data_IF_142488010162
#
_entry.id   IF_142488010162
#
_cell.length_a   1.000
_cell.length_b   1.000
_cell.length_c   1.000
_cell.angle_alpha   90.00
_cell.angle_beta   90.00
_cell.angle_gamma   90.00
#
_symmetry.space_group_name_H-M   'P 1'
#
loop_
_entity.id
_entity.type
_entity.pdbx_description
1 polymer ?
#
# COMPACT_ATOMS: atom_id res chain seq x y z
N UNK A 1 -16.87 6.87 -14.48
CA UNK A 1 -15.82 7.22 -13.67
C UNK A 1 -14.42 6.51 -13.73
N UNK A 2 -13.61 6.99 -13.97
CA UNK A 2 -12.25 6.34 -13.52
C UNK A 2 -11.61 6.31 -12.04
N UNK A 3 -10.76 5.92 -12.10
CA UNK A 3 -10.20 6.09 -10.73
C UNK A 3 -8.66 6.72 -11.04
N UNK A 4 -8.39 7.75 -10.33
CA UNK A 4 -7.24 8.29 -10.48
C UNK A 4 -5.87 7.92 -9.70
N UNK A 5 -4.72 7.96 -10.27
CA UNK A 5 -3.47 7.32 -10.03
C UNK A 5 -3.02 8.51 -9.47
N UNK A 6 -2.28 8.90 -8.38
CA UNK A 6 -2.07 10.08 -8.38
C UNK A 6 -0.44 9.58 -7.15
N UNK A 7 0.34 10.21 -7.84
CA UNK A 7 1.84 10.38 -7.33
C UNK A 7 1.94 10.88 -6.27
N UNK A 8 2.62 9.81 -5.39
CA UNK A 8 2.75 10.70 -3.79
C UNK A 8 4.50 11.01 -3.80
N UNK A 9 4.53 12.15 -3.09
CA UNK A 9 5.68 12.79 -3.20
C UNK A 9 6.36 12.29 -2.61
N UNK A 10 6.82 11.24 -1.61
CA UNK A 10 8.16 10.31 -1.32
C UNK A 10 8.50 9.31 -2.21
N UNK A 11 9.36 9.20 -2.21
CA UNK A 11 10.12 8.38 -3.00
C UNK A 11 11.02 7.22 -2.24
N UNK A 12 10.34 5.97 -2.16
CA UNK A 12 11.17 5.26 -1.35
C UNK A 12 12.09 4.22 -2.19
N UNK A 13 13.15 3.34 -1.44
CA UNK A 13 13.91 2.09 -1.18
C UNK A 13 13.01 0.74 -1.19
N UNK A 14 12.73 0.17 -2.13
CA UNK A 14 12.86 -1.21 -1.78
C UNK A 14 13.65 -2.23 -2.14
N UNK A 15 14.48 -2.61 -1.52
CA UNK A 15 15.28 -3.61 -1.87
C UNK A 15 16.25 -3.43 -2.77
N UNK A 16 16.78 -2.02 -2.81
CA UNK A 16 17.56 -1.72 -3.82
C UNK A 16 17.29 -0.87 -4.51
N UNK A 17 15.57 -0.52 -4.99
CA UNK A 17 15.52 -0.27 -6.08
C UNK A 17 14.25 1.01 -5.70
N UNK A 18 14.82 2.25 -6.12
CA UNK A 18 14.13 3.62 -6.15
C UNK A 18 12.92 3.32 -6.86
N UNK A 19 12.01 3.80 -6.12
CA UNK A 19 10.59 3.72 -6.22
C UNK A 19 9.80 4.67 -6.22
N UNK A 20 8.74 5.10 -6.87
CA UNK A 20 7.45 6.16 -6.56
C UNK A 20 6.75 5.41 -5.97
N UNK A 21 5.63 6.12 -4.99
CA UNK A 21 4.78 5.55 -4.80
C UNK A 21 3.52 6.03 -5.28
N UNK A 22 2.46 5.46 -5.79
CA UNK A 22 1.28 5.63 -6.61
C UNK A 22 0.05 5.30 -5.97
N UNK A 23 -1.50 6.28 -5.57
CA UNK A 23 -2.51 5.82 -5.00
C UNK A 23 -2.95 6.03 -5.62
N UNK A 24 -4.37 4.84 -5.77
CA UNK A 24 -5.36 4.71 -6.36
C UNK A 24 -6.14 4.17 -5.44
N UNK A 25 -7.25 3.65 -6.29
CA UNK A 25 -8.37 3.21 -5.50
C UNK A 25 -9.33 2.06 -6.43
N UNK A 26 -9.33 0.81 -4.98
CA UNK A 26 -10.24 -0.22 -5.28
C UNK A 26 -11.45 0.00 -5.66
N UNK A 27 -11.86 -0.68 -7.28
CA UNK A 27 -13.47 -0.18 -7.68
C UNK A 27 -14.22 -0.76 -6.38
N UNK A 28 -13.85 -1.92 -5.99
CA UNK A 28 -14.98 -2.84 -5.18
C UNK A 28 -15.94 -1.66 -4.22
N UNK A 29 -14.89 -0.81 -3.22
CA UNK A 29 -14.85 -0.07 -2.62
C UNK A 29 -14.32 0.79 -1.77
N UNK A 30 -14.12 1.50 -2.88
CA UNK A 30 -13.22 2.89 -2.99
C UNK A 30 -11.93 2.80 -1.80
N UNK A 31 -11.08 2.23 -1.86
CA UNK A 31 -10.17 1.86 -0.46
C UNK A 31 -8.79 2.36 -1.02
N UNK A 32 -7.88 2.58 -0.46
CA UNK A 32 -6.67 3.38 -1.05
C UNK A 32 -6.04 2.02 -1.28
N UNK A 33 -5.35 1.68 -3.11
CA UNK A 33 -4.31 1.07 -3.87
C UNK A 33 -3.30 1.48 -3.02
N UNK A 34 -2.13 0.97 -3.13
CA UNK A 34 -0.51 1.27 -3.16
C UNK A 34 -0.09 0.84 -3.89
N UNK A 35 0.89 1.82 -5.21
CA UNK A 35 1.63 0.59 -5.86
C UNK A 35 3.08 1.46 -6.48
N UNK A 36 3.62 0.27 -6.29
CA UNK A 36 4.86 1.13 -6.22
C UNK A 36 5.81 0.98 -7.94
N UNK A 37 6.13 1.85 -8.03
CA UNK A 37 6.80 2.08 -9.73
C UNK A 37 8.25 2.45 -10.16
N UNK A 38 9.15 1.62 -10.13
CA UNK A 38 10.40 2.13 -10.72
C UNK A 38 10.41 3.39 -11.50
N UNK A 39 11.49 4.55 -10.58
CA UNK A 39 12.04 5.25 -11.22
C UNK A 39 12.65 5.90 -12.03
N UNK A 40 12.24 6.04 -13.02
CA UNK A 40 13.13 6.31 -14.46
C UNK A 40 12.47 5.32 -15.68
N UNK A 41 11.87 4.05 -15.40
CA UNK A 41 11.11 3.17 -15.97
C UNK A 41 9.88 3.13 -16.12
N UNK A 42 9.71 3.66 -14.93
CA UNK A 42 8.08 3.66 -14.84
C UNK A 42 7.33 2.11 -14.59
N UNK A 43 8.33 1.14 -14.54
CA UNK A 43 7.84 -0.46 -14.33
C UNK A 43 7.10 -0.92 -12.54
N UNK A 44 5.94 -1.52 -13.28
CA UNK A 44 5.52 -2.01 -12.03
C UNK A 44 6.12 -2.91 -10.89
N UNK A 45 6.66 -2.58 -9.97
CA UNK A 45 7.72 -3.41 -8.87
C UNK A 45 6.48 -3.97 -7.83
N UNK A 46 5.57 -3.74 -7.70
CA UNK A 46 4.64 -4.76 -6.42
C UNK A 46 3.22 -3.38 -6.14
N UNK A 47 2.29 -3.87 -6.10
CA UNK A 47 1.27 -3.45 -4.96
C UNK A 47 1.49 -3.95 -3.58
N UNK A 48 1.06 -2.78 -2.80
CA UNK A 48 1.40 -2.70 -1.41
C UNK A 48 -0.16 -3.62 -0.72
N UNK A 49 -0.84 -3.30 -1.32
CA UNK A 49 -1.99 -3.78 -0.74
C UNK A 49 -2.54 -4.71 -0.96
N UNK A 50 -3.09 -4.83 0.09
CA UNK A 50 -4.65 -6.17 -0.12
C UNK A 50 -6.28 -5.19 -0.08
N UNK A 51 -7.03 -6.41 -1.22
CA UNK A 51 -8.37 -5.84 -0.86
C UNK A 51 -9.25 -6.96 0.21
N UNK A 52 -8.71 -6.52 1.64
CA UNK A 52 -10.30 -7.17 2.24
C UNK A 52 -11.17 -6.82 2.17
N UNK A 53 -11.98 -7.48 1.34
CA UNK A 53 -13.43 -6.51 1.05
C UNK A 53 -14.13 -7.02 2.24
N UNK A 54 -13.84 -7.79 3.01
CA UNK A 54 -14.87 -8.78 4.01
C UNK A 54 -14.68 -8.19 5.47
N UNK A 55 -13.32 -7.19 5.14
CA UNK A 55 -13.38 -6.43 6.91
C UNK A 55 -13.43 -5.52 6.71
N UNK A 56 -13.72 -4.70 7.72
CA UNK A 56 -14.05 -3.40 7.93
C UNK A 56 -12.92 -2.40 7.41
N UNK A 57 -13.27 -1.44 7.08
CA UNK A 57 -12.09 0.07 6.99
C UNK A 57 -13.17 1.29 6.65
N UNK A 58 -12.31 2.37 7.54
CA UNK A 58 -12.86 3.62 7.58
C UNK A 58 -12.04 4.51 6.51
N UNK A 59 -12.76 5.45 6.09
CA UNK A 59 -12.13 6.22 4.74
C UNK A 59 -10.44 6.31 5.15
N UNK A 60 -9.94 6.39 4.08
CA UNK A 60 -8.41 6.36 4.07
C UNK A 60 -7.47 4.89 4.85
N UNK A 61 -8.43 4.00 5.17
CA UNK A 61 -7.45 3.18 5.33
C UNK A 61 -7.49 1.88 4.49
N UNK A 62 -6.68 1.30 4.45
CA UNK A 62 -6.28 -0.20 3.92
C UNK A 62 -5.08 -0.92 4.53
N UNK A 63 -5.46 -2.18 3.68
CA UNK A 63 -4.39 -3.15 4.55
C UNK A 63 -3.18 -3.71 3.50
N UNK A 64 -2.16 -3.35 4.38
CA UNK A 64 -0.61 -4.06 3.72
C UNK A 64 -0.62 -5.09 3.47
N UNK A 65 0.03 -5.90 2.57
CA UNK A 65 0.29 -7.11 2.28
C UNK A 65 1.89 -7.03 2.28
N UNK A 66 2.26 -7.41 3.49
CA UNK A 66 3.59 -7.23 3.66
C UNK A 66 4.40 -8.77 3.98
N UNK A 67 4.09 -9.75 3.17
CA UNK A 67 4.82 -10.69 2.97
C UNK A 67 5.22 -11.55 1.62
N UNK A 68 5.86 -12.47 1.56
CA UNK A 68 6.34 -13.08 0.15
C UNK A 68 7.32 -12.06 -0.29
N UNK A 69 7.20 -11.40 -1.59
CA UNK A 69 7.90 -11.00 -2.40
C UNK A 69 7.52 -9.09 -1.92
N UNK A 70 6.15 -9.23 -1.17
CA UNK A 70 6.37 -7.83 -0.46
C UNK A 70 7.17 -7.92 1.06
N UNK A 71 7.49 -8.61 1.51
CA UNK A 71 8.34 -8.47 2.89
C UNK A 71 9.00 -7.63 3.02
N UNK A 72 8.84 -6.23 4.41
CA UNK A 72 9.81 -5.19 4.13
C UNK A 72 8.75 -4.38 3.75
N UNK A 73 7.77 -4.27 2.84
CA UNK A 73 7.34 -2.98 2.66
C UNK A 73 6.17 -1.84 3.56
N UNK A 74 5.97 -2.70 4.43
CA UNK A 74 4.91 -1.73 5.46
C UNK A 74 6.15 -0.80 6.56
N UNK A 75 7.45 -1.45 6.73
CA UNK A 75 8.27 -0.56 7.74
C UNK A 75 8.75 0.37 6.62
N UNK A 76 9.04 0.25 5.38
CA UNK A 76 9.10 1.27 4.03
C UNK A 76 8.40 2.18 4.15
N UNK A 77 6.63 2.26 4.34
CA UNK A 77 5.92 2.93 4.10
C UNK A 77 5.92 3.62 5.27
N UNK A 78 5.77 3.15 6.44
CA UNK A 78 5.76 3.92 7.43
C UNK A 78 7.19 4.62 7.81
N UNK A 79 7.81 4.40 7.57
CA UNK A 79 8.95 5.60 7.46
C UNK A 79 9.05 6.46 6.88
N UNK A 80 8.95 6.08 4.90
CA UNK A 80 8.27 7.49 4.55
C UNK A 80 7.36 8.34 4.86
N UNK A 81 6.47 8.07 6.00
CA UNK A 81 5.17 8.92 5.93
C UNK A 81 4.51 8.43 5.22
N UNK A 82 3.90 7.45 4.31
CA UNK A 82 3.04 7.00 3.35
C UNK A 82 1.93 6.62 4.13
N UNK A 83 2.10 5.53 5.14
CA UNK A 83 0.94 5.54 5.99
C UNK A 83 1.15 5.89 7.58
N UNK A 84 0.50 5.10 8.27
CA UNK A 84 0.32 5.13 10.13
C UNK A 84 -0.21 3.61 10.27
N UNK A 85 0.69 2.66 11.37
CA UNK A 85 0.19 1.75 11.61
C UNK A 85 -1.36 2.12 12.94
N UNK A 86 -2.33 1.66 12.39
CA UNK A 86 -3.21 1.81 13.50
C UNK A 86 -3.05 0.59 14.40
N UNK A 87 -2.46 -0.04 14.86
CA UNK A 87 -2.25 -1.27 15.56
C UNK A 87 -3.08 -2.29 15.92
N UNK A 88 -3.87 -2.58 14.37
CA UNK A 88 -4.86 -3.69 14.18
C UNK A 88 -4.42 -4.55 13.27
N UNK A 89 -4.45 -5.88 12.92
CA UNK A 89 -4.08 -6.39 12.72
C UNK A 89 -5.31 -7.53 11.80
N UNK A 90 -5.53 -8.01 10.76
CA UNK A 90 -6.41 -8.55 10.20
C UNK A 90 -5.56 -10.15 9.35
N UNK A 91 -6.21 -11.01 9.90
CA UNK A 91 -5.69 -12.59 9.09
C UNK A 91 -6.79 -12.81 8.15
N UNK A 92 -6.14 -13.60 7.44
CA UNK A 92 -6.32 -14.59 5.99
C UNK A 92 -5.50 -15.55 5.78
N UNK A 93 -6.10 -16.93 6.18
CA UNK A 93 -5.64 -17.75 6.04
C UNK A 93 -4.03 -17.66 6.79
N UNK A 94 -3.13 -18.05 6.01
CA UNK A 94 -2.04 -18.34 7.14
C UNK A 94 -0.95 -16.44 7.32
N UNK A 95 -1.90 -15.61 6.28
CA UNK A 95 -1.56 -14.43 6.11
C UNK A 95 -2.07 -13.24 7.63
N UNK A 96 -1.12 -12.21 7.51
CA UNK A 96 -1.91 -11.15 8.70
C UNK A 96 -1.37 -9.94 7.52
N UNK A 97 -2.04 -9.15 7.80
CA UNK A 97 -2.54 -7.65 7.06
C UNK A 97 -2.19 -6.59 8.29
N UNK A 98 -1.71 -6.05 8.36
CA UNK A 98 -1.48 -4.73 9.50
C UNK A 98 -2.89 -3.51 8.59
N UNK A 99 -3.33 -3.06 9.33
CA UNK A 99 -4.77 -1.94 8.81
C UNK A 99 -3.67 -0.76 8.97
N UNK A 100 -3.64 0.03 8.11
CA UNK A 100 -2.96 1.47 7.92
C UNK A 100 -3.85 2.77 7.51
N UNK A 101 -3.64 3.81 8.32
CA UNK A 101 -3.91 4.72 7.75
C UNK A 101 -3.51 5.44 6.42
N UNK A 102 -3.69 5.82 5.39
CA UNK A 102 -3.18 6.25 4.33
C UNK A 102 -2.81 7.77 4.56
N UNK A 103 -1.62 8.45 4.64
CA UNK A 103 -1.61 9.57 5.35
C UNK A 103 -1.51 10.66 4.11
N UNK A 104 -1.02 10.27 2.84
CA UNK A 104 -0.96 11.53 1.57
C UNK A 104 -2.04 10.81 0.64
#
# INVERSE_FOLDING_TARGET
MGHKKVRLQPVVEFRGIKCEVWRSEYIQNNRPALVLLEVGTGEPILTATANLVEEDCKPNQTYIKDYAENSGIFDVLIAAGVVRDTGVKRFSGYCSFPLVDVLL
#
